data_IF_514498476219
#
_entry.id   IF_514498476219
#
_cell.length_a   1.000
_cell.length_b   1.000
_cell.length_c   1.000
_cell.angle_alpha   90.00
_cell.angle_beta   90.00
_cell.angle_gamma   90.00
#
_symmetry.space_group_name_H-M   'P 1'
#
loop_
_entity.id
_entity.type
_entity.pdbx_description
1 polymer ?
#
# COMPACT_ATOMS: atom_id res chain seq x y z
N UNK A 1 -7.18 -14.81 -7.59
CA UNK A 1 -7.22 -14.55 -5.88
C UNK A 1 -5.78 -16.40 -6.00
N UNK A 2 -4.88 -15.79 -6.73
CA UNK A 2 -3.38 -15.91 -6.31
C UNK A 2 -3.07 -15.39 -5.51
N UNK A 3 -2.17 -16.60 -4.48
CA UNK A 3 -1.47 -15.84 -3.41
C UNK A 3 -0.34 -14.47 -3.27
N UNK A 4 0.26 -15.20 -4.33
CA UNK A 4 1.35 -13.81 -4.54
C UNK A 4 1.80 -14.20 -5.98
N UNK A 5 2.32 -13.03 -6.49
CA UNK A 5 3.27 -13.02 -8.15
C UNK A 5 4.34 -14.31 -8.41
N UNK A 6 4.93 -14.92 -7.49
CA UNK A 6 5.49 -16.28 -7.66
C UNK A 6 4.07 -17.25 -8.33
N UNK A 7 3.41 -17.22 -7.28
CA UNK A 7 2.56 -18.29 -7.58
C UNK A 7 1.98 -18.18 -9.11
N UNK A 8 1.11 -16.96 -9.29
CA UNK A 8 0.88 -16.45 -10.73
C UNK A 8 1.98 -17.14 -11.83
N UNK A 9 3.36 -16.52 -11.80
CA UNK A 9 4.07 -16.95 -12.97
C UNK A 9 4.35 -18.60 -12.83
N UNK A 10 4.30 -19.67 -11.91
CA UNK A 10 4.39 -21.06 -11.51
C UNK A 10 3.00 -21.44 -12.50
N UNK A 11 2.21 -20.69 -12.47
CA UNK A 11 0.82 -21.14 -13.05
C UNK A 11 0.97 -20.48 -14.78
N UNK A 12 1.63 -19.64 -14.90
CA UNK A 12 1.49 -19.64 -16.57
C UNK A 12 2.69 -20.06 -17.03
N UNK A 13 4.06 -20.48 -15.97
CA UNK A 13 4.63 -21.52 -17.16
C UNK A 13 4.19 -23.09 -17.21
N UNK A 14 3.71 -23.55 -16.06
CA UNK A 14 2.95 -24.86 -16.38
C UNK A 14 1.62 -24.93 -18.11
N UNK A 15 1.31 -22.96 -17.86
CA UNK A 15 0.33 -23.60 -19.30
C UNK A 15 1.05 -23.19 -20.49
N UNK A 16 2.33 -22.89 -20.33
CA UNK A 16 2.70 -22.86 -21.55
C UNK A 16 3.44 -24.07 -21.93
N UNK A 17 3.95 -24.69 -20.99
CA UNK A 17 4.05 -26.47 -21.65
C UNK A 17 2.69 -27.15 -22.16
N UNK A 18 1.88 -26.84 -21.65
CA UNK A 18 0.90 -27.43 -22.08
C UNK A 18 -0.26 -26.50 -23.73
N UNK A 19 0.40 -25.62 -24.00
CA UNK A 19 -0.13 -25.03 -24.87
C UNK A 19 0.32 -25.27 -25.99
N UNK A 20 -0.46 -25.76 -27.02
CA UNK A 20 0.29 -25.92 -28.28
C UNK A 20 0.85 -25.07 -29.25
N UNK A 21 1.86 -25.39 -29.88
CA UNK A 21 2.46 -24.00 -30.69
C UNK A 21 1.54 -23.28 -31.49
N UNK A 22 1.68 -22.42 -31.23
CA UNK A 22 0.58 -20.97 -31.83
C UNK A 22 -0.55 -20.89 -31.51
N UNK A 23 -0.80 -21.28 -30.20
CA UNK A 23 -1.67 -21.27 -29.40
C UNK A 23 -2.03 -19.67 -27.96
N UNK A 24 -2.59 -19.17 -27.33
CA UNK A 24 -2.32 -18.09 -26.61
C UNK A 24 -3.04 -19.10 -25.44
N UNK A 25 -2.62 -17.95 -24.59
CA UNK A 25 -3.02 -17.62 -22.96
C UNK A 25 -3.05 -16.62 -23.16
N UNK A 26 -4.36 -16.14 -22.54
CA UNK A 26 -5.83 -15.59 -22.37
C UNK A 26 -5.89 -15.27 -20.41
N UNK A 27 -5.39 -14.03 -19.82
CA UNK A 27 -5.33 -13.91 -18.59
C UNK A 27 -6.48 -12.52 -18.35
N UNK A 28 -7.81 -12.95 -18.22
CA UNK A 28 -8.88 -11.56 -18.40
C UNK A 28 -9.10 -11.18 -16.36
N UNK A 29 -9.20 -10.31 -16.47
CA UNK A 29 -10.00 -9.56 -15.38
C UNK A 29 -9.18 -8.98 -14.03
N UNK A 30 -7.52 -9.10 -14.79
CA UNK A 30 -6.41 -8.60 -13.80
C UNK A 30 -6.66 -6.88 -13.50
N UNK A 31 -6.74 -7.34 -11.72
CA UNK A 31 -6.75 -5.79 -11.08
C UNK A 31 -4.86 -5.26 -11.27
N UNK A 32 -5.03 -4.08 -12.01
CA UNK A 32 -4.14 -3.50 -11.87
C UNK A 32 -3.68 -2.13 -10.91
N UNK A 33 -1.74 -2.93 -10.60
CA UNK A 33 -1.41 -2.32 -9.63
C UNK A 33 -1.26 -1.22 -9.51
N UNK A 34 -0.82 -0.55 -10.76
CA UNK A 34 -0.11 1.41 -10.80
C UNK A 34 -1.73 1.57 -10.33
N UNK A 35 -2.87 1.53 -10.19
CA UNK A 35 -4.40 1.96 -9.83
C UNK A 35 -4.53 1.57 -8.37
N UNK A 36 -3.76 0.56 -8.28
CA UNK A 36 -4.49 0.25 -6.55
C UNK A 36 -4.55 1.43 -5.59
N UNK A 37 -4.10 2.56 -5.51
CA UNK A 37 -4.07 3.89 -4.49
C UNK A 37 -5.17 4.66 -5.58
N UNK A 38 -5.57 4.75 -6.73
CA UNK A 38 -6.49 5.43 -7.27
C UNK A 38 -7.76 4.70 -6.91
N UNK A 39 -7.94 3.65 -7.18
CA UNK A 39 -8.99 2.43 -6.90
C UNK A 39 -9.40 2.82 -5.31
N UNK A 40 -8.70 2.52 -4.38
CA UNK A 40 -9.00 2.83 -2.82
C UNK A 40 -9.50 4.35 -2.32
N UNK A 41 -8.81 5.03 -3.21
CA UNK A 41 -8.92 6.81 -3.17
C UNK A 41 -10.62 7.29 -3.70
N UNK A 42 -10.70 6.74 -4.57
CA UNK A 42 -12.35 7.08 -5.07
C UNK A 42 -13.30 6.25 -3.99
N UNK A 43 -12.79 5.07 -3.58
CA UNK A 43 -13.88 4.18 -3.09
C UNK A 43 -14.07 4.88 -1.33
N UNK A 44 -12.59 5.26 -0.85
CA UNK A 44 -13.16 6.07 0.67
C UNK A 44 -13.48 7.46 0.19
N UNK A 45 -13.00 8.19 -1.18
CA UNK A 45 -13.41 9.45 -1.05
C UNK A 45 -15.21 9.37 -1.49
N UNK A 46 -15.83 8.62 -1.85
CA UNK A 46 -16.87 8.19 -2.22
C UNK A 46 -17.89 7.72 -0.77
N UNK A 47 -17.58 7.35 -0.04
CA UNK A 47 -17.61 6.81 1.37
C UNK A 47 -17.32 8.10 2.50
N UNK A 48 -16.64 8.67 2.28
CA UNK A 48 -16.32 9.85 3.18
C UNK A 48 -17.66 11.22 3.35
N UNK A 49 -17.67 11.38 5.12
CA UNK A 49 -18.62 12.78 5.06
C UNK A 49 -17.68 14.16 4.29
N UNK A 50 -18.33 14.96 4.30
CA UNK A 50 -18.21 15.87 3.73
C UNK A 50 -16.80 16.79 4.73
N UNK A 51 -16.98 16.57 5.88
CA UNK A 51 -16.05 17.50 7.15
C UNK A 51 -15.22 16.59 7.44
N UNK A 52 -14.68 14.99 6.94
CA UNK A 52 -13.94 14.98 7.14
C UNK A 52 -12.67 15.18 6.74
N UNK A 53 -11.41 14.98 7.54
CA UNK A 53 -10.02 15.86 7.22
C UNK A 53 -9.57 14.87 6.34
N UNK A 54 -8.34 15.66 5.27
CA UNK A 54 -7.85 15.46 4.29
C UNK A 54 -7.07 14.17 4.85
N UNK A 55 -6.27 14.29 6.10
CA UNK A 55 -5.41 13.28 6.84
C UNK A 55 -6.36 11.83 7.15
N UNK A 56 -7.37 12.36 7.72
CA UNK A 56 -8.33 11.39 8.05
C UNK A 56 -8.71 10.25 6.82
N UNK A 57 -8.82 10.66 5.99
CA UNK A 57 -9.05 10.46 4.54
C UNK A 57 -7.61 9.58 3.88
N UNK A 58 -6.46 9.66 3.93
CA UNK A 58 -5.27 9.21 3.93
C UNK A 58 -4.79 8.29 4.69
N UNK A 59 -5.11 8.17 5.85
CA UNK A 59 -5.19 7.25 6.90
C UNK A 59 -5.99 5.85 6.09
N UNK A 60 -7.46 6.27 5.76
CA UNK A 60 -8.03 5.54 5.77
C UNK A 60 -7.69 4.53 4.34
N UNK A 61 -6.85 5.36 3.51
CA UNK A 61 -7.07 4.52 2.29
C UNK A 61 -5.55 3.72 2.34
N UNK A 62 -4.68 4.55 3.03
CA UNK A 62 -3.45 3.29 3.10
C UNK A 62 -3.90 2.03 4.31
N UNK A 63 -4.44 2.23 5.19
CA UNK A 63 -5.10 0.75 6.16
C UNK A 63 -5.98 0.00 4.73
N UNK A 64 -7.04 0.30 3.69
CA UNK A 64 -7.66 -0.60 2.89
C UNK A 64 -6.05 -0.74 1.63
N UNK A 65 -5.24 -0.13 1.01
CA UNK A 65 -4.33 -1.03 0.51
C UNK A 65 -3.52 -1.76 1.54
N UNK A 66 -3.09 -1.87 2.57
CA UNK A 66 -2.50 -2.91 3.75
C UNK A 66 -3.23 -4.04 3.73
N UNK A 67 -4.47 -3.70 4.01
CA UNK A 67 -5.69 -4.70 3.97
C UNK A 67 -5.96 -5.72 2.19
N UNK A 68 -5.54 -5.24 1.29
CA UNK A 68 -5.95 -5.99 -0.09
C UNK A 68 -5.36 -7.23 -0.08
N UNK A 69 -6.25 -8.32 -0.26
CA UNK A 69 -6.31 -9.50 -0.13
C UNK A 69 -6.42 -10.45 -1.57
N UNK A 70 -6.28 -9.45 -2.43
CA UNK A 70 -6.60 -9.62 -3.87
C UNK A 70 -4.94 -9.25 -4.71
N UNK A 71 -4.78 -10.20 -5.48
CA UNK A 71 -3.69 -10.22 -6.26
C UNK A 71 -3.72 -8.91 -7.25
N UNK A 72 -2.73 -8.04 -7.06
CA UNK A 72 -3.06 -7.15 -8.31
C UNK A 72 -1.45 -7.08 -8.83
N UNK A 73 -1.88 -6.99 -10.56
CA UNK A 73 -0.39 -7.15 -11.22
C UNK A 73 -0.28 -5.95 -12.02
N UNK A 74 1.16 -5.31 -12.12
CA UNK A 74 1.59 -4.70 -12.90
C UNK A 74 1.68 -5.36 -14.40
N UNK A 75 1.05 -4.31 -15.57
CA UNK A 75 1.02 -4.77 -16.97
C UNK A 75 2.89 -5.10 -17.53
N UNK A 76 3.86 -4.58 -16.87
CA UNK A 76 5.09 -4.49 -17.14
C UNK A 76 5.40 -5.94 -16.92
N UNK A 77 5.09 -6.67 -16.07
CA UNK A 77 5.11 -8.00 -15.75
C UNK A 77 5.72 -8.99 -17.00
N UNK A 78 4.21 -8.40 -17.57
CA UNK A 78 3.87 -9.72 -18.51
C UNK A 78 5.37 -9.19 -20.15
N UNK A 79 5.64 -7.74 -19.61
CA UNK A 79 6.72 -7.63 -20.90
C UNK A 79 8.14 -8.15 -20.30
N UNK A 80 8.45 -8.35 -19.39
CA UNK A 80 9.27 -8.81 -18.61
C UNK A 80 9.31 -10.43 -18.67
N UNK A 81 8.30 -11.31 -18.35
CA UNK A 81 7.64 -12.51 -19.02
C UNK A 81 8.18 -13.06 -20.38
N UNK A 82 8.16 -12.01 -20.97
CA UNK A 82 9.09 -12.64 -22.32
C UNK A 82 10.39 -12.39 -22.11
N UNK A 83 11.29 -12.20 -21.86
CA UNK A 83 12.45 -11.71 -21.69
C UNK A 83 12.93 -13.26 -20.90
N UNK A 84 12.36 -14.15 -20.03
CA UNK A 84 12.67 -14.95 -19.32
C UNK A 84 11.81 -16.25 -20.08
N UNK A 85 10.90 -16.52 -21.07
CA UNK A 85 10.25 -16.99 -21.69
C UNK A 85 10.69 -16.85 -23.08
N UNK A 86 11.37 -17.47 -23.65
CA UNK A 86 11.08 -17.25 -25.23
C UNK A 86 9.73 -17.90 -26.11
N UNK A 87 9.18 -18.68 -25.54
CA UNK A 87 8.37 -19.61 -26.07
C UNK A 87 7.36 -17.95 -26.03
N UNK A 88 7.08 -17.21 -25.48
CA UNK A 88 6.34 -15.89 -25.55
C UNK A 88 6.79 -15.66 -26.82
N UNK A 89 6.00 -14.93 -28.08
CA UNK A 89 6.38 -14.38 -29.57
C UNK A 89 5.13 -13.13 -29.13
N UNK A 90 4.59 -12.88 -28.71
CA UNK A 90 4.27 -11.92 -28.88
C UNK A 90 3.18 -11.30 -27.34
N UNK A 91 3.11 -10.43 -26.59
CA UNK A 91 2.37 -9.94 -25.52
C UNK A 91 1.10 -9.03 -25.86
N UNK A 92 0.11 -8.80 -25.65
CA UNK A 92 -0.80 -7.94 -25.97
C UNK A 92 -1.68 -7.89 -24.42
N UNK A 93 -1.53 -6.58 -24.43
CA UNK A 93 -2.02 -5.72 -22.99
C UNK A 93 -3.10 -5.19 -23.38
N UNK A 94 -4.33 -5.08 -23.18
CA UNK A 94 -5.96 -4.43 -23.42
C UNK A 94 -6.10 -3.39 -22.28
N UNK A 95 -6.53 -2.69 -22.37
CA UNK A 95 -7.66 -2.26 -21.48
C UNK A 95 -8.98 -3.20 -21.62
N UNK A 96 -9.64 -2.97 -20.91
CA UNK A 96 -10.85 -3.53 -20.66
C UNK A 96 -12.27 -2.40 -21.58
N UNK A 97 -12.99 -3.43 -22.32
CA UNK A 97 -13.83 -2.53 -23.12
C UNK A 97 -15.46 -2.84 -21.85
N UNK A 98 -16.28 -1.00 -22.45
CA UNK A 98 -17.39 -0.77 -21.97
C UNK A 98 -17.61 0.58 -21.65
N UNK A 99 -19.23 0.90 -21.17
CA UNK A 99 -19.44 2.36 -21.37
C UNK A 99 -19.64 2.66 -19.77
N UNK A 100 -19.96 1.46 -19.20
CA UNK A 100 -20.27 1.70 -17.72
C UNK A 100 -19.13 1.90 -17.05
N UNK A 101 -18.95 3.01 -16.41
CA UNK A 101 -17.89 3.57 -15.17
C UNK A 101 -17.78 3.04 -13.88
N UNK A 102 -17.28 1.53 -13.94
CA UNK A 102 -17.45 0.90 -12.70
C UNK A 102 -16.40 0.29 -12.53
N UNK A 103 -15.95 -0.69 -11.69
CA UNK A 103 -14.35 -0.73 -10.86
C UNK A 103 -13.58 -1.86 -12.01
N UNK A 104 -14.66 -2.84 -12.67
CA UNK A 104 -14.11 -3.72 -13.66
C UNK A 104 -13.37 -3.02 -14.85
N UNK A 105 -14.38 -1.95 -15.44
CA UNK A 105 -13.77 -1.44 -16.71
C UNK A 105 -12.93 -0.20 -16.49
N UNK A 106 -12.86 0.22 -15.23
CA UNK A 106 -11.75 1.10 -15.05
C UNK A 106 -10.38 0.67 -14.61
N UNK A 107 -10.14 -0.17 -13.43
CA UNK A 107 -9.20 -0.68 -13.04
C UNK A 107 -8.16 -2.14 -13.04
N UNK A 108 -9.25 -2.30 -14.08
CA UNK A 108 -8.48 -3.94 -14.60
C UNK A 108 -8.19 -3.95 -16.36
N UNK A 109 -7.22 -5.15 -16.74
CA UNK A 109 -7.14 -5.17 -18.02
C UNK A 109 -6.72 -6.76 -18.46
N UNK A 110 -7.15 -7.19 -19.75
CA UNK A 110 -6.67 -8.21 -19.99
C UNK A 110 -5.28 -8.49 -20.84
N UNK A 111 -4.61 -9.51 -20.59
CA UNK A 111 -3.36 -10.23 -20.94
C UNK A 111 -3.71 -11.20 -22.22
N UNK A 112 -2.95 -11.04 -23.65
CA UNK A 112 -3.40 -12.40 -24.31
C UNK A 112 -1.32 -12.58 -24.58
N UNK A 113 -1.08 -14.08 -24.11
CA UNK A 113 0.32 -14.42 -24.23
C UNK A 113 0.42 -15.17 -25.64
N UNK A 114 0.94 -14.78 -26.47
CA UNK A 114 1.40 -15.91 -27.84
C UNK A 114 2.11 -16.97 -28.04
N UNK A 115 2.33 -18.12 -27.94
CA UNK A 115 2.95 -19.25 -27.41
C UNK A 115 3.23 -19.65 -28.81
N UNK A 116 4.87 -19.34 -29.40
CA UNK A 116 5.52 -19.89 -30.21
C UNK A 116 4.70 -19.61 -31.82
N UNK A 117 3.76 -18.34 -31.66
CA UNK A 117 3.24 -18.34 -33.04
C UNK A 117 3.95 -17.88 -34.27
N UNK A 118 3.86 -18.02 -35.05
CA UNK A 118 4.76 -17.91 -36.66
C UNK A 118 4.58 -16.43 -36.49
N UNK A 119 5.41 -15.82 -36.28
CA UNK A 119 4.70 -14.31 -36.17
C UNK A 119 4.76 -14.09 -37.82
N UNK A 120 3.86 -13.44 -38.00
CA UNK A 120 2.97 -12.42 -39.50
C UNK A 120 3.88 -11.29 -39.31
N UNK A 121 3.86 -10.62 -40.17
CA UNK A 121 4.16 -9.12 -40.20
C UNK A 121 4.42 -8.62 -38.90
N UNK A 122 6.04 -8.25 -38.25
CA UNK A 122 5.85 -7.07 -37.42
C UNK A 122 5.38 -5.83 -37.65
N UNK A 123 4.29 -5.45 -36.64
CA UNK A 123 4.07 -4.00 -37.38
C UNK A 123 4.46 -2.97 -36.30
N UNK A 124 5.87 -1.67 -36.47
CA UNK A 124 5.83 -1.04 -35.43
C UNK A 124 5.78 0.36 -36.08
N UNK A 125 4.30 0.62 -35.13
CA UNK A 125 3.75 2.00 -35.50
C UNK A 125 4.49 3.31 -35.59
N UNK A 126 4.31 4.56 -35.75
CA UNK A 126 5.05 5.89 -35.70
C UNK A 126 4.69 5.83 -34.52
N UNK A 127 5.39 6.62 -33.85
CA UNK A 127 4.54 7.04 -32.14
C UNK A 127 4.48 8.36 -32.03
N UNK A 128 3.92 9.29 -32.25
CA UNK A 128 3.34 10.77 -31.94
C UNK A 128 2.90 11.16 -30.72
N UNK A 129 3.27 12.18 -30.26
CA UNK A 129 2.70 12.05 -28.67
C UNK A 129 0.76 12.76 -28.82
N UNK A 130 0.58 12.14 -27.61
CA UNK A 130 -0.79 11.92 -27.23
C UNK A 130 -1.52 12.63 -26.50
N UNK A 131 -0.22 13.94 -26.02
CA UNK A 131 -0.66 14.70 -24.53
C UNK A 131 -1.36 15.75 -25.01
N UNK A 132 -2.30 16.03 -24.20
CA UNK A 132 -3.24 16.92 -24.62
C UNK A 132 -4.09 16.77 -25.70
N UNK A 133 -3.95 15.92 -26.47
CA UNK A 133 -4.90 15.60 -27.58
C UNK A 133 -6.48 15.10 -27.59
N UNK A 134 -7.23 15.98 -28.24
CA UNK A 134 -8.99 15.41 -28.49
C UNK A 134 -9.21 14.48 -28.97
N UNK A 135 -10.12 13.94 -29.49
CA UNK A 135 -10.59 13.02 -30.39
C UNK A 135 -10.88 13.53 -31.76
N UNK A 136 -11.39 14.50 -31.66
CA UNK A 136 -11.56 15.32 -32.67
C UNK A 136 -10.14 15.93 -33.68
N UNK A 137 -8.90 16.35 -33.04
CA UNK A 137 -7.73 15.91 -33.83
C UNK A 137 -7.14 14.86 -34.13
N UNK A 138 -7.45 13.86 -33.80
CA UNK A 138 -7.05 12.77 -33.67
C UNK A 138 -7.37 12.25 -34.99
N UNK A 139 -8.61 12.36 -34.95
CA UNK A 139 -9.78 12.25 -36.37
C UNK A 139 -9.10 12.35 -37.70
N UNK A 140 -8.91 14.12 -37.13
CA UNK A 140 -8.93 15.21 -38.07
C UNK A 140 -7.20 14.29 -39.05
N UNK A 141 -6.41 14.47 -38.06
CA UNK A 141 -5.06 13.70 -38.58
C UNK A 141 -5.35 12.36 -39.20
N UNK A 142 -6.16 11.43 -38.28
CA UNK A 142 -6.24 10.13 -39.05
C UNK A 142 -7.14 10.44 -40.67
N UNK A 143 -8.27 11.06 -40.66
CA UNK A 143 -8.04 11.36 -41.89
C UNK A 143 -7.35 12.25 -43.11
N UNK A 144 -6.65 13.45 -42.34
CA UNK A 144 -5.74 13.82 -43.56
C UNK A 144 -4.51 13.13 -44.10
N UNK A 145 -3.79 12.39 -43.19
CA UNK A 145 -2.79 11.50 -42.98
C UNK A 145 -2.72 10.17 -44.05
N UNK A 146 -3.76 9.56 -43.38
CA UNK A 146 -4.43 8.32 -43.82
C UNK A 146 -2.92 6.87 -43.78
N UNK A 147 -2.35 7.47 -42.29
CA UNK A 147 -1.40 6.13 -41.76
C UNK A 147 -1.82 5.11 -41.73
N UNK A 148 -0.79 4.19 -42.16
CA UNK A 148 -1.20 2.47 -42.08
C UNK A 148 -0.78 2.17 -41.03
N UNK A 149 0.03 2.53 -40.00
CA UNK A 149 -0.45 2.35 -38.42
C UNK A 149 0.62 3.46 -38.29
N UNK A 150 -0.30 3.77 -36.88
CA UNK A 150 0.50 5.01 -35.99
C UNK A 150 -0.06 5.00 -34.46
N UNK A 151 0.79 5.11 -33.41
CA UNK A 151 0.35 4.87 -32.31
C UNK A 151 0.82 6.47 -31.52
N UNK A 152 -0.56 7.33 -30.81
CA UNK A 152 -0.42 8.20 -30.26
C UNK A 152 -0.50 7.70 -28.54
N UNK A 153 0.69 8.35 -28.28
CA UNK A 153 1.49 7.93 -26.66
C UNK A 153 1.04 8.78 -25.58
N UNK A 154 0.75 8.66 -24.51
CA UNK A 154 0.35 9.33 -23.39
C UNK A 154 -0.87 9.85 -23.94
N UNK A 155 -2.16 9.31 -23.67
CA UNK A 155 -3.26 9.78 -24.12
C UNK A 155 -3.89 10.17 -22.80
N UNK A 156 -4.12 10.52 -22.33
CA UNK A 156 -4.85 10.58 -20.18
C UNK A 156 -6.43 9.48 -20.53
N UNK A 157 -6.21 8.88 -19.92
CA UNK A 157 -8.17 8.15 -19.86
C UNK A 157 -8.72 8.54 -18.86
N UNK A 158 -10.17 9.12 -19.56
CA UNK A 158 -11.10 9.40 -18.43
C UNK A 158 -11.42 8.75 -17.64
N UNK A 159 -11.47 7.43 -17.99
CA UNK A 159 -11.97 6.92 -16.92
C UNK A 159 -11.45 6.58 -15.30
N UNK A 160 -10.12 6.66 -15.24
CA UNK A 160 -9.22 6.73 -14.21
C UNK A 160 -8.40 8.26 -13.87
N UNK A 161 -8.71 8.95 -14.83
CA UNK A 161 -7.63 10.56 -14.91
C UNK A 161 -8.13 11.15 -13.23
N UNK A 162 -9.45 11.27 -13.30
CA UNK A 162 -9.75 11.46 -11.59
C UNK A 162 -9.80 11.44 -10.64
N UNK A 163 -9.30 9.95 -10.28
CA UNK A 163 -9.11 9.01 -9.09
C UNK A 163 -6.96 9.53 -9.00
N UNK A 164 -6.56 9.10 -10.16
CA UNK A 164 -5.15 9.52 -10.39
C UNK A 164 -4.78 10.96 -9.59
N UNK A 165 -5.60 11.74 -10.54
CA UNK A 165 -5.59 13.53 -10.14
C UNK A 165 -5.92 14.05 -8.04
N UNK A 166 -7.02 12.79 -7.81
CA UNK A 166 -7.08 12.13 -6.24
C UNK A 166 -5.89 12.35 -5.54
N UNK A 167 -5.32 11.30 -6.15
CA UNK A 167 -3.91 10.10 -5.63
C UNK A 167 -2.74 11.84 -5.78
N UNK A 168 -2.28 12.23 -6.71
CA UNK A 168 -1.83 13.66 -6.69
C UNK A 168 -1.62 14.38 -5.98
N UNK A 169 -3.10 15.09 -5.79
CA UNK A 169 -3.46 16.17 -4.55
C UNK A 169 -3.04 15.58 -3.35
N UNK A 170 -4.17 14.45 -2.79
CA UNK A 170 -3.47 13.53 -1.71
C UNK A 170 -1.74 13.99 -1.10
N UNK A 171 -1.63 13.40 -2.13
CA UNK A 171 0.31 13.85 -1.53
C UNK A 171 1.04 15.12 -1.62
N UNK A 172 0.31 15.97 -1.97
CA UNK A 172 0.71 17.59 -1.89
C UNK A 172 0.68 17.70 -0.36
N UNK A 173 1.47 18.70 -0.12
CA UNK A 173 1.53 19.04 1.40
C UNK A 173 0.36 20.23 1.66
N UNK A 174 -0.89 19.40 2.60
CA UNK A 174 -1.97 20.67 2.86
C UNK A 174 -2.78 19.74 3.88
N UNK A 175 -2.58 20.68 5.37
CA UNK A 175 -2.98 19.57 6.54
C UNK A 175 -4.37 19.97 6.34
N UNK A 176 -5.32 21.78 6.21
CA UNK A 176 -6.06 22.44 6.63
C UNK A 176 -7.39 22.10 6.23
N UNK A 177 -7.44 21.32 5.21
CA UNK A 177 -8.62 20.58 3.70
C UNK A 177 -9.45 19.49 4.21
N UNK A 178 -10.88 19.70 3.95
CA UNK A 178 -11.75 18.47 4.37
C UNK A 178 -11.90 18.21 3.20
N UNK A 179 -12.85 17.21 2.98
CA UNK A 179 -13.62 16.55 1.74
C UNK A 179 -14.04 17.15 0.93
N UNK A 180 -15.51 18.30 1.46
CA UNK A 180 -15.62 19.16 0.71
C UNK A 180 -15.02 19.87 -0.05
N UNK A 181 -14.16 20.47 0.73
CA UNK A 181 -13.15 21.33 0.02
C UNK A 181 -12.00 20.84 -1.47
N UNK A 182 -11.81 18.97 -0.94
CA UNK A 182 -10.90 18.67 -1.85
C UNK A 182 -12.10 18.23 -3.35
N UNK A 183 -13.23 17.62 -3.00
CA UNK A 183 -14.37 17.83 -4.04
C UNK A 183 -14.29 18.52 -5.05
N UNK A 184 -14.38 19.99 -4.75
CA UNK A 184 -14.88 21.08 -5.29
C UNK A 184 -13.19 21.18 -6.14
N UNK A 185 -12.53 21.11 -5.31
CA UNK A 185 -10.60 21.03 -6.42
C UNK A 185 -10.40 20.38 -7.17
N UNK A 186 -11.28 18.98 -6.83
CA UNK A 186 -10.89 18.07 -8.34
C UNK A 186 -11.89 18.58 -9.28
N UNK A 187 -13.28 18.98 -8.54
CA UNK A 187 -14.31 18.92 -9.98
C UNK A 187 -13.62 20.62 -11.02
N UNK A 188 -12.72 21.54 -10.39
CA UNK A 188 -12.28 22.35 -11.25
C UNK A 188 -11.11 22.39 -11.78
N UNK A 189 -10.16 21.06 -11.85
CA UNK A 189 -9.28 20.47 -12.35
C UNK A 189 -10.02 20.22 -13.91
N UNK A 190 -9.80 20.87 -15.23
CA UNK A 190 -10.27 20.63 -16.20
C UNK A 190 -8.86 20.00 -16.99
N UNK A 191 -8.94 18.52 -17.26
CA UNK A 191 -8.10 17.85 -17.48
C UNK A 191 -8.47 17.58 -19.13
N UNK A 192 -7.93 17.23 -20.42
CA UNK A 192 -7.93 17.07 -21.85
C UNK A 192 -7.71 15.40 -21.38
N UNK A 193 -9.11 14.85 -21.22
CA UNK A 193 -9.12 13.02 -21.18
C UNK A 193 -9.91 13.06 -22.09
N UNK A 194 -9.73 11.52 -22.33
CA UNK A 194 -10.67 10.08 -23.57
C UNK A 194 -11.24 9.52 -22.97
N UNK A 195 -12.37 9.13 -23.51
CA UNK A 195 -13.21 7.65 -23.25
C UNK A 195 -12.38 6.90 -24.12
N UNK A 196 -11.85 5.48 -23.69
CA UNK A 196 -11.63 4.51 -24.62
C UNK A 196 -12.44 4.36 -25.47
N UNK A 197 -14.00 4.34 -24.91
CA UNK A 197 -14.47 3.34 -25.91
C UNK A 197 -15.29 4.72 -27.34
N UNK A 198 -14.94 6.21 -27.20
CA UNK A 198 -14.61 7.01 -28.27
C UNK A 198 -14.06 6.94 -29.34
N UNK A 199 -12.84 6.46 -29.04
CA UNK A 199 -11.43 6.08 -29.56
C UNK A 199 -11.45 4.58 -30.41
N UNK A 200 -12.29 3.78 -30.08
CA UNK A 200 -13.06 2.64 -30.57
C UNK A 200 -13.87 2.46 -31.66
N UNK A 201 -15.17 3.74 -31.46
CA UNK A 201 -15.76 3.94 -32.46
C UNK A 201 -14.99 4.96 -33.36
N UNK A 202 -14.32 5.70 -33.34
CA UNK A 202 -13.59 6.32 -34.35
C UNK A 202 -12.90 5.83 -35.24
N UNK A 203 -12.24 4.60 -34.32
CA UNK A 203 -11.04 3.33 -35.23
C UNK A 203 -11.93 2.86 -36.50
N UNK A 204 -13.09 2.33 -35.57
CA UNK A 204 -14.12 1.43 -36.88
C UNK A 204 -14.81 2.88 -37.96
N UNK A 205 -15.15 3.70 -37.36
CA UNK A 205 -15.39 4.57 -38.17
C UNK A 205 -14.53 4.47 -39.76
N UNK A 206 -13.38 5.16 -39.17
CA UNK A 206 -11.92 5.20 -40.18
C UNK A 206 -10.99 3.69 -40.79
N UNK A 207 -12.06 2.54 -40.80
CA UNK A 207 -11.28 1.52 -41.21
C UNK A 207 -10.14 1.25 -40.66
N UNK A 208 -9.90 2.03 -38.99
CA UNK A 208 -8.36 1.04 -38.71
C UNK A 208 -8.95 -0.13 -37.31
N UNK A 209 -8.49 -1.04 -37.14
CA UNK A 209 -7.97 -1.75 -36.40
C UNK A 209 -7.67 -0.64 -34.70
N UNK A 210 -7.94 -0.85 -33.62
CA UNK A 210 -7.23 -0.02 -32.50
C UNK A 210 -6.75 -1.27 -31.35
N UNK A 211 -5.73 -0.84 -30.93
CA UNK A 211 -5.10 -1.69 -29.76
C UNK A 211 -4.89 -0.47 -28.55
N UNK A 212 -5.97 -0.30 -27.13
CA UNK A 212 -5.76 0.33 -26.50
C UNK A 212 -4.86 -0.04 -25.26
N UNK A 213 -3.53 0.51 -24.92
CA UNK A 213 -3.33 -0.29 -23.71
C UNK A 213 -2.53 0.64 -22.60
N UNK A 214 -2.17 0.29 -21.63
CA UNK A 214 -1.37 1.05 -20.43
C UNK A 214 -0.25 1.78 -21.40
N UNK A 215 0.04 3.08 -20.48
CA UNK A 215 1.11 3.93 -21.48
C UNK A 215 2.71 3.35 -21.18
N UNK A 216 3.68 3.58 -21.63
CA UNK A 216 5.13 3.20 -20.92
C UNK A 216 5.59 4.54 -20.38
N UNK A 217 4.95 5.64 -20.46
CA UNK A 217 5.64 6.87 -19.82
C UNK A 217 5.57 6.82 -18.76
N UNK A 218 4.50 6.17 -17.52
CA UNK A 218 5.04 5.57 -16.22
C UNK A 218 3.83 6.42 -15.41
N UNK A 219 2.76 7.25 -15.92
CA UNK A 219 1.75 7.81 -15.20
C UNK A 219 0.42 6.93 -15.44
N UNK A 220 -0.02 6.39 -14.34
CA UNK A 220 -1.07 5.31 -14.20
C UNK A 220 -2.74 5.36 -15.19
N UNK A 221 -2.90 6.72 -15.15
CA UNK A 221 -4.09 7.12 -16.04
C UNK A 221 -3.21 7.74 -17.40
N UNK A 222 -2.50 6.98 -17.88
CA UNK A 222 -2.07 7.42 -19.43
C UNK A 222 -2.41 5.84 -20.33
N UNK A 223 -2.76 5.97 -21.37
CA UNK A 223 -2.89 4.81 -22.33
C UNK A 223 -2.47 5.27 -23.67
N UNK A 224 -2.13 4.24 -24.54
CA UNK A 224 -1.51 4.40 -25.51
C UNK A 224 -2.33 4.00 -26.57
N UNK A 225 -3.05 4.65 -27.48
CA UNK A 225 -3.45 4.45 -28.47
C UNK A 225 -3.34 3.79 -30.37
N UNK A 226 -3.11 2.73 -30.45
CA UNK A 226 -2.21 2.26 -31.71
C UNK A 226 -3.78 1.98 -32.53
N UNK A 227 -3.56 2.77 -33.76
CA UNK A 227 -4.26 2.71 -34.84
C UNK A 227 -3.22 2.14 -36.21
N UNK A 228 -3.89 0.75 -36.46
CA UNK A 228 -3.09 0.34 -37.65
C UNK A 228 -4.57 -0.12 -38.82
N UNK A 229 -4.55 -0.13 -39.82
CA UNK A 229 -5.19 -0.37 -40.68
C UNK A 229 -6.06 -1.70 -40.78
N UNK A 230 -7.28 -1.97 -41.04
CA UNK A 230 -7.77 -3.01 -39.83
C UNK A 230 -6.94 -4.65 -41.35
N UNK A 231 -6.98 -4.63 -42.37
CA UNK A 231 -6.21 -5.28 -43.24
C UNK A 231 -4.64 -5.47 -43.02
N UNK A 232 -4.03 -4.32 -42.75
CA UNK A 232 -3.01 -4.65 -42.11
C UNK A 232 -2.41 -5.48 -40.61
N UNK A 233 -3.45 -5.05 -39.40
CA UNK A 233 -3.58 -5.73 -38.63
C UNK A 233 -4.30 -7.46 -38.78
N UNK A 234 -4.79 -7.97 -39.71
CA UNK A 234 -5.10 -8.86 -39.53
C UNK A 234 -3.39 -10.20 -39.91
N UNK A 235 -2.42 -9.23 -40.73
CA UNK A 235 -1.83 -10.01 -41.52
C UNK A 235 -0.11 -10.19 -40.67
N UNK A 236 -0.26 -9.38 -39.27
CA UNK A 236 0.80 -9.02 -38.56
C UNK A 236 0.92 -8.78 -36.44
N UNK A 237 1.96 -9.22 -36.00
CA UNK A 237 2.26 -8.71 -35.00
C UNK A 237 1.94 -6.58 -34.48
N UNK A 238 0.96 -6.23 -33.94
CA UNK A 238 1.15 -4.84 -33.30
C UNK A 238 2.25 -4.80 -32.38
N UNK A 239 3.02 -3.80 -32.31
CA UNK A 239 3.68 -3.40 -31.71
C UNK A 239 3.58 -2.02 -30.72
N UNK A 240 3.58 -2.33 -29.20
CA UNK A 240 2.74 -1.13 -28.35
C UNK A 240 4.35 -0.66 -27.75
N UNK A 241 4.47 0.75 -27.71
CA UNK A 241 5.67 1.24 -26.73
C UNK A 241 6.09 0.57 -25.74
N UNK A 242 5.25 0.25 -24.69
CA UNK A 242 5.49 -0.43 -23.62
C UNK A 242 6.09 -2.03 -23.69
N UNK A 243 5.31 -2.51 -24.82
CA UNK A 243 5.75 -3.77 -25.51
C UNK A 243 7.04 -3.95 -26.06
N UNK A 244 7.60 -3.03 -26.50
CA UNK A 244 8.94 -2.29 -27.01
C UNK A 244 9.94 -2.04 -25.97
N UNK A 245 9.48 -1.63 -24.68
CA UNK A 245 10.41 -1.80 -23.81
C UNK A 245 11.04 -2.85 -23.02
N UNK A 246 12.63 -2.77 -23.03
CA UNK A 246 13.42 -3.81 -22.48
C UNK A 246 13.17 -3.60 -20.70
N UNK A 247 12.94 -4.55 -20.44
CA UNK A 247 12.41 -4.80 -18.79
C UNK A 247 13.31 -5.87 -18.30
N UNK A 248 14.34 -5.47 -17.77
CA UNK A 248 15.33 -6.72 -17.02
C UNK A 248 14.88 -7.10 -15.61
N UNK A 249 14.01 -8.21 -15.41
CA UNK A 249 13.29 -8.26 -14.37
C UNK A 249 14.34 -9.15 -13.68
N UNK A 250 15.22 -8.50 -12.70
CA UNK A 250 15.74 -8.66 -11.18
C UNK A 250 14.77 -9.15 -10.22
N UNK A 251 13.55 -8.88 -9.57
CA UNK A 251 12.93 -8.52 -8.78
C UNK A 251 11.05 -9.22 -9.17
N UNK A 252 10.84 -10.15 -9.12
CA UNK A 252 9.53 -10.05 -9.52
C UNK A 252 7.88 -9.35 -8.62
N UNK A 253 9.05 -9.82 -7.59
CA UNK A 253 8.13 -8.82 -6.02
C UNK A 253 8.09 -7.17 -6.53
N UNK A 254 8.41 -6.71 -7.35
CA UNK A 254 8.10 -5.20 -7.84
C UNK A 254 6.84 -4.93 -8.43
N UNK A 255 6.27 -6.31 -9.93
CA UNK A 255 5.50 -6.28 -10.26
C UNK A 255 4.01 -6.99 -9.47
N UNK A 256 3.71 -7.24 -8.60
CA UNK A 256 2.77 -7.42 -8.03
C UNK A 256 2.53 -6.87 -6.23
N UNK A 257 1.59 -7.11 -5.62
CA UNK A 257 1.45 -7.16 -4.48
C UNK A 257 1.49 -8.36 -3.66
N UNK A 258 1.28 -8.41 -2.63
CA UNK A 258 1.66 -9.69 -1.94
C UNK A 258 0.26 -9.91 -0.98
N UNK A 259 -0.60 -10.48 -1.45
CA UNK A 259 -2.43 -10.91 -0.70
C UNK A 259 -2.54 -11.22 0.56
N UNK A 260 -1.38 -12.17 0.58
CA UNK A 260 -1.31 -13.07 1.91
C UNK A 260 -0.45 -12.15 2.97
N UNK A 261 0.55 -11.11 2.56
CA UNK A 261 0.88 -10.39 4.01
C UNK A 261 0.29 -9.82 4.39
N UNK A 262 -0.89 -9.56 4.55
CA UNK A 262 -1.76 -8.86 6.03
C UNK A 262 -2.44 -9.84 6.36
N UNK A 263 -3.06 -10.89 6.17
CA UNK A 263 -3.59 -12.04 6.57
C UNK A 263 -2.34 -12.79 7.60
N UNK A 264 -1.36 -13.14 7.13
CA UNK A 264 -0.45 -13.69 7.63
C UNK A 264 0.40 -12.86 8.62
N UNK A 265 0.58 -11.39 8.23
CA UNK A 265 1.05 -10.15 9.81
C UNK A 265 -0.18 -10.37 10.44
N UNK A 266 -0.87 -10.57 10.54
CA UNK A 266 -2.32 -10.14 11.60
C UNK A 266 -2.34 -11.51 12.46
N UNK A 267 -2.28 -13.09 11.76
CA UNK A 267 -2.14 -14.09 12.29
C UNK A 267 -0.69 -14.81 13.05
N UNK A 268 0.05 -14.65 11.88
CA UNK A 268 1.34 -15.12 12.50
C UNK A 268 2.10 -14.49 12.67
N UNK A 269 2.66 -13.58 12.78
CA UNK A 269 3.12 -12.60 13.82
C UNK A 269 2.85 -12.60 15.43
N UNK A 270 1.76 -12.43 15.66
CA UNK A 270 1.14 -13.42 17.03
C UNK A 270 1.75 -14.14 18.02
N UNK A 271 1.00 -15.16 17.05
CA UNK A 271 1.41 -16.48 17.12
C UNK A 271 3.15 -16.52 17.72
N UNK A 272 4.06 -16.67 16.21
CA UNK A 272 5.18 -16.74 16.51
C UNK A 272 5.29 -15.63 17.72
N UNK A 273 5.25 -14.69 17.86
CA UNK A 273 5.70 -13.96 19.05
C UNK A 273 5.57 -14.55 20.73
N UNK A 274 3.84 -15.24 20.56
CA UNK A 274 4.20 -15.60 21.89
C UNK A 274 4.69 -17.17 21.99
N UNK A 275 5.07 -17.68 20.71
CA UNK A 275 6.04 -18.97 20.50
C UNK A 275 7.14 -18.70 21.04
N UNK A 276 7.65 -17.73 20.83
CA UNK A 276 9.03 -17.39 21.06
C UNK A 276 9.48 -16.76 22.68
N UNK A 277 8.43 -15.98 22.86
CA UNK A 277 7.67 -15.33 24.68
C UNK A 277 7.96 -16.74 25.26
N UNK A 278 7.64 -17.67 24.96
CA UNK A 278 7.51 -19.08 25.98
C UNK A 278 8.84 -19.38 25.90
N UNK A 279 9.52 -19.54 25.17
CA UNK A 279 11.40 -20.14 24.82
C UNK A 279 12.39 -19.29 24.83
N UNK A 280 12.37 -18.40 24.89
CA UNK A 280 13.14 -17.01 25.02
C UNK A 280 12.94 -16.17 26.14
N UNK A 281 14.05 -15.63 26.79
CA UNK A 281 13.94 -13.99 27.39
C UNK A 281 14.29 -13.11 26.90
N UNK A 282 12.99 -12.47 27.88
CA UNK A 282 12.25 -10.99 26.79
C UNK A 282 13.17 -10.37 25.83
N UNK A 283 14.18 -10.37 26.39
CA UNK A 283 15.62 -9.39 25.75
C UNK A 283 16.31 -9.98 24.54
N UNK A 284 15.67 -11.53 24.20
CA UNK A 284 15.84 -12.28 22.77
C UNK A 284 15.17 -12.05 21.73
N UNK A 285 13.63 -11.72 22.33
CA UNK A 285 12.66 -11.95 21.47
C UNK A 285 13.00 -10.69 20.54
N UNK A 286 12.89 -11.05 19.44
CA UNK A 286 12.92 -9.31 18.64
C UNK A 286 11.94 -8.49 18.70
N UNK A 287 11.89 -6.74 18.27
CA UNK A 287 11.05 -6.50 18.69
C UNK A 287 10.36 -6.10 17.21
N UNK A 288 11.20 -6.54 15.93
CA UNK A 288 9.93 -6.48 14.35
C UNK A 288 10.11 -8.34 14.04
N UNK A 289 8.61 -8.28 13.66
CA UNK A 289 9.11 -9.65 13.23
C UNK A 289 8.45 -9.08 11.57
N UNK A 290 8.88 -9.59 10.44
CA UNK A 290 8.70 -9.29 8.85
C UNK A 290 8.55 -10.77 8.36
N UNK A 291 7.80 -10.79 7.75
CA UNK A 291 7.70 -11.46 6.46
C UNK A 291 7.87 -11.36 4.96
N UNK A 292 9.43 -12.40 4.58
CA UNK A 292 9.62 -12.34 3.36
C UNK A 292 8.77 -12.95 2.06
N UNK A 293 8.47 -12.73 1.18
CA UNK A 293 8.67 -13.74 -0.33
C UNK A 293 9.55 -14.55 -0.25
N UNK A 294 10.91 -13.98 0.03
CA UNK A 294 12.30 -14.78 -0.17
C UNK A 294 13.33 -14.10 0.38
N UNK A 295 14.36 -14.73 0.90
CA UNK A 295 15.55 -14.23 1.79
C UNK A 295 16.57 -13.78 0.33
N UNK A 296 16.82 -12.40 0.53
CA UNK A 296 18.09 -11.77 -0.49
C UNK A 296 19.02 -12.24 -0.42
N UNK A 297 19.37 -12.83 -1.65
CA UNK A 297 21.04 -13.74 -1.69
C UNK A 297 21.89 -12.32 -2.49
N UNK A 298 23.10 -12.61 -1.81
CA UNK A 298 24.06 -12.20 -3.28
C UNK A 298 24.24 -13.07 -4.30
N UNK A 299 25.01 -12.52 -5.42
CA UNK A 299 25.32 -13.59 -6.39
C UNK A 299 25.88 -14.68 -6.13
N UNK A 300 26.56 -14.97 -5.31
CA UNK A 300 27.46 -16.45 -4.53
C UNK A 300 26.17 -17.23 -3.57
N UNK A 301 25.49 -16.62 -3.50
CA UNK A 301 24.28 -17.47 -2.75
C UNK A 301 24.32 -17.25 -1.11
N UNK A 302 24.68 -16.49 -0.56
CA UNK A 302 24.27 -16.24 0.82
C UNK A 302 23.73 -14.95 1.03
N UNK A 303 23.39 -14.92 2.11
CA UNK A 303 22.25 -14.19 2.40
C UNK A 303 22.87 -12.71 2.52
N UNK A 304 22.15 -11.51 1.46
CA UNK A 304 22.52 -10.21 1.46
C UNK A 304 21.59 -9.28 2.39
N UNK A 305 22.30 -9.15 3.80
CA UNK A 305 21.59 -8.54 5.00
C UNK A 305 21.70 -6.83 4.59
N UNK A 306 22.12 -6.49 3.40
CA UNK A 306 21.98 -5.24 3.31
C UNK A 306 20.79 -4.43 2.45
N UNK A 307 20.77 -5.97 1.88
CA UNK A 307 19.36 -5.98 0.98
C UNK A 307 17.61 -5.97 1.66
N UNK A 308 18.16 -6.37 3.18
CA UNK A 308 17.01 -6.62 4.01
C UNK A 308 15.92 -5.21 4.39
N UNK A 309 14.60 -5.15 3.95
CA UNK A 309 13.95 -4.25 4.59
C UNK A 309 13.98 -3.61 5.66
N UNK A 310 14.22 -2.59 6.10
CA UNK A 310 13.53 -2.13 7.50
C UNK A 310 12.12 -2.40 8.01
N UNK A 311 12.05 -3.15 9.11
CA UNK A 311 11.25 -2.86 9.43
C UNK A 311 10.23 -1.57 10.34
N UNK A 312 9.21 -1.57 9.19
CA UNK A 312 8.29 -0.81 9.86
C UNK A 312 7.43 -0.95 11.00
N UNK A 313 8.18 0.11 12.08
CA UNK A 313 7.85 -0.63 13.38
C UNK A 313 6.19 0.02 13.53
N UNK A 314 5.50 0.60 13.27
CA UNK A 314 4.41 1.25 12.95
C UNK A 314 3.43 -0.02 12.55
N UNK A 315 4.08 -0.51 11.50
CA UNK A 315 2.86 -1.63 10.83
C UNK A 315 3.03 -3.10 11.30
N UNK A 316 4.20 -3.27 12.14
CA UNK A 316 4.36 -4.65 12.87
C UNK A 316 3.58 -5.13 13.79
N UNK A 317 2.60 -4.09 14.48
CA UNK A 317 1.87 -4.24 15.57
C UNK A 317 0.55 -3.68 15.75
N UNK A 318 -0.52 -3.92 15.02
CA UNK A 318 -1.48 -3.45 14.63
C UNK A 318 -2.77 -4.05 15.82
N UNK A 319 -1.99 -3.74 17.36
CA UNK A 319 -3.09 -3.84 18.11
C UNK A 319 -4.18 -2.35 17.70
N UNK A 320 -5.59 -2.88 17.31
CA UNK A 320 -6.58 -1.80 17.58
C UNK A 320 -5.92 -0.52 18.29
N UNK A 321 -5.80 0.91 18.06
CA UNK A 321 -5.52 1.69 18.52
C UNK A 321 -6.83 1.96 19.33
N UNK A 322 -6.40 2.46 20.64
CA UNK A 322 -7.36 2.54 21.61
C UNK A 322 -7.12 3.54 22.58
N UNK A 323 -7.56 5.13 22.87
CA UNK A 323 -7.18 6.09 23.36
C UNK A 323 -7.04 5.98 24.69
N UNK A 324 -5.96 6.92 25.37
CA UNK A 324 -6.01 7.09 26.89
C UNK A 324 -7.17 7.37 27.65
N UNK A 325 -7.86 6.87 28.20
CA UNK A 325 -9.32 6.76 28.95
C UNK A 325 -8.43 7.71 30.52
N UNK A 326 -8.11 7.35 30.95
CA UNK A 326 -7.73 7.50 32.38
C UNK A 326 -6.91 8.38 32.40
N UNK A 327 -6.48 9.11 33.62
CA UNK A 327 -5.66 10.46 33.72
C UNK A 327 -4.40 9.86 33.65
N UNK A 328 -4.17 9.18 34.85
CA UNK A 328 -2.86 8.29 34.84
C UNK A 328 -2.24 8.08 32.92
N UNK A 329 -3.42 7.11 32.48
CA UNK A 329 -3.13 6.78 31.45
C UNK A 329 -2.69 8.04 29.89
N UNK A 330 -3.02 8.79 30.02
CA UNK A 330 -2.97 10.20 29.61
C UNK A 330 -1.63 10.38 29.81
N UNK A 331 -1.09 10.75 30.88
CA UNK A 331 0.11 11.38 31.21
C UNK A 331 0.71 10.24 30.53
N UNK A 332 0.47 9.20 30.92
CA UNK A 332 2.00 8.19 30.75
C UNK A 332 2.02 8.31 29.33
N UNK A 333 0.97 7.92 28.25
CA UNK A 333 1.19 7.89 26.81
C UNK A 333 1.63 9.69 26.35
N UNK A 334 1.63 10.76 27.07
CA UNK A 334 1.93 11.84 26.62
C UNK A 334 4.21 11.86 27.45
N UNK A 335 4.13 11.09 28.27
CA UNK A 335 5.44 10.32 28.69
C UNK A 335 6.35 9.68 27.46
N UNK A 336 5.69 8.68 26.97
CA UNK A 336 5.68 7.87 26.09
C UNK A 336 6.55 8.66 24.44
N UNK A 337 5.25 9.30 24.35
CA UNK A 337 5.20 10.37 23.04
C UNK A 337 6.65 11.04 22.85
N UNK A 338 6.55 11.49 23.82
CA UNK A 338 8.17 12.42 24.16
C UNK A 338 9.22 11.75 24.34
N UNK A 339 9.45 10.72 24.80
CA UNK A 339 10.39 9.89 24.95
C UNK A 339 11.01 9.29 23.67
N UNK A 340 10.03 8.70 22.82
CA UNK A 340 9.63 7.81 21.74
C UNK A 340 10.08 8.55 20.40
N UNK A 341 9.82 9.74 20.33
CA UNK A 341 9.55 10.92 19.59
C UNK A 341 8.24 10.62 18.32
N UNK A 342 7.15 9.74 18.92
CA UNK A 342 6.17 9.49 17.96
C UNK A 342 4.95 9.89 18.18
N UNK A 343 3.86 10.59 17.16
CA UNK A 343 2.80 11.11 17.35
C UNK A 343 1.79 10.76 18.22
N UNK A 344 1.53 9.07 18.05
CA UNK A 344 0.80 8.55 18.90
C UNK A 344 1.01 7.49 19.54
N UNK A 345 0.78 6.90 20.73
CA UNK A 345 0.57 6.14 21.73
C UNK A 345 -0.40 5.62 22.16
N UNK A 346 -0.94 4.17 21.68
CA UNK A 346 -2.29 3.74 22.31
C UNK A 346 -2.15 2.53 23.36
N UNK A 347 -2.80 2.64 24.60
CA UNK A 347 -2.75 1.98 25.68
C UNK A 347 -2.28 0.77 25.87
N UNK A 348 -2.87 0.26 24.98
CA UNK A 348 -1.92 -1.69 24.52
C UNK A 348 -0.91 -2.03 23.71
N UNK A 349 -0.21 -0.85 23.17
CA UNK A 349 0.88 -0.27 22.82
C UNK A 349 2.32 -0.77 23.42
N UNK A 350 3.02 -1.57 23.12
CA UNK A 350 4.07 -2.23 23.93
C UNK A 350 5.37 -1.09 23.97
N UNK A 351 5.76 -0.34 24.96
CA UNK A 351 6.89 0.28 24.95
C UNK A 351 8.08 -0.33 23.48
N UNK A 352 8.40 -1.24 23.94
CA UNK A 352 9.71 -1.86 23.15
C UNK A 352 9.13 -2.16 21.91
N UNK A 353 8.15 -2.42 21.37
CA UNK A 353 7.88 -2.34 20.01
C UNK A 353 7.64 -1.29 19.64
N UNK A 354 7.44 -0.06 20.17
CA UNK A 354 7.57 1.45 19.70
C UNK A 354 8.64 1.75 19.62
N UNK A 355 9.87 0.84 19.48
CA UNK A 355 11.17 0.96 19.38
C UNK A 355 11.83 1.66 20.88
N UNK A 356 11.64 1.46 22.00
CA UNK A 356 12.05 1.58 22.88
C UNK A 356 12.87 0.40 23.95
N UNK A 357 14.02 1.66 24.49
CA UNK A 357 14.75 0.40 24.30
C UNK A 357 15.38 0.67 26.49
N UNK A 358 16.51 -0.04 26.52
CA UNK A 358 16.79 0.05 28.26
C UNK A 358 16.74 1.67 28.71
N UNK A 359 17.91 2.87 27.85
CA UNK A 359 18.22 3.51 28.57
C UNK A 359 17.06 4.58 28.50
N UNK A 360 15.95 4.52 27.23
CA UNK A 360 14.89 5.24 26.84
C UNK A 360 13.99 4.61 28.61
N UNK A 361 13.77 3.51 28.58
CA UNK A 361 12.99 3.01 29.66
C UNK A 361 13.51 3.77 31.37
N UNK A 362 15.00 4.18 30.94
CA UNK A 362 15.53 4.75 32.12
C UNK A 362 14.60 6.27 32.35
N UNK A 363 14.48 7.16 30.90
CA UNK A 363 13.88 8.06 31.06
C UNK A 363 12.73 8.53 31.16
N UNK A 364 11.99 7.18 31.04
CA UNK A 364 10.71 7.17 31.29
C UNK A 364 10.00 6.77 32.89
N UNK A 365 10.96 6.34 33.40
CA UNK A 365 11.14 6.18 35.06
C UNK A 365 11.77 7.26 35.22
N UNK A 366 12.21 8.43 34.92
CA UNK A 366 12.74 9.44 35.44
C UNK A 366 11.86 10.81 35.50
N UNK A 367 11.16 10.76 34.83
CA UNK A 367 9.79 11.72 34.11
C UNK A 367 8.72 11.11 34.94
N UNK A 368 8.18 9.71 35.11
CA UNK A 368 7.33 8.96 35.95
C UNK A 368 7.72 9.69 37.61
N UNK A 369 8.52 9.27 38.12
CA UNK A 369 9.12 10.20 39.09
C UNK A 369 8.51 11.33 39.16
N UNK A 370 9.45 12.32 38.64
CA UNK A 370 9.10 13.43 38.23
C UNK A 370 7.46 14.09 38.63
N UNK A 371 6.53 13.25 37.68
CA UNK A 371 5.32 13.40 37.40
C UNK A 371 4.09 13.15 38.51
N UNK A 372 4.70 11.81 38.85
CA UNK A 372 3.44 11.16 39.94
C UNK A 372 3.82 11.36 41.26
N UNK A 373 5.77 11.50 41.28
CA UNK A 373 6.46 11.39 43.00
C UNK A 373 6.30 10.41 43.54
N UNK A 374 6.68 8.94 42.94
CA UNK A 374 6.88 8.12 43.43
C UNK A 374 8.06 7.66 42.35
N UNK A 375 8.57 6.56 43.21
CA UNK A 375 9.73 5.33 42.86
C UNK A 375 9.37 4.47 41.61
N UNK A 376 9.71 4.13 40.19
CA UNK A 376 9.00 3.15 39.35
C UNK A 376 10.54 2.70 39.47
N UNK A 377 10.06 1.01 40.07
CA UNK A 377 11.77 0.20 39.39
C UNK A 377 12.08 0.16 37.93
N UNK A 378 13.13 -0.17 37.36
CA UNK A 378 13.12 -0.35 35.84
C UNK A 378 12.43 -1.52 35.38
N UNK A 379 12.51 -2.35 36.17
CA UNK A 379 11.85 -3.65 36.34
C UNK A 379 10.61 -3.90 35.73
N UNK A 380 9.67 -2.52 36.56
CA UNK A 380 8.50 -2.97 36.61
C UNK A 380 8.16 -2.12 34.94
N UNK A 381 9.42 -1.72 34.35
CA UNK A 381 8.15 -1.36 32.56
C UNK A 381 8.50 -2.43 31.75
N UNK A 382 9.35 -3.47 32.09
CA UNK A 382 9.15 -4.61 31.56
C UNK A 382 8.53 -5.44 31.91
N UNK A 383 8.19 -5.65 33.34
CA UNK A 383 6.92 -6.39 33.75
C UNK A 383 5.83 -5.64 33.29
N UNK A 384 5.69 -4.67 32.70
CA UNK A 384 4.16 -4.38 32.45
C UNK A 384 4.29 -3.14 31.06
N UNK A 385 4.67 -3.75 30.07
CA UNK A 385 5.26 -2.94 29.16
C UNK A 385 3.90 -2.44 28.22
N UNK A 386 2.81 -2.05 28.92
CA UNK A 386 1.96 -1.43 28.18
C UNK A 386 1.29 -0.23 28.83
N UNK A 387 0.73 1.45 28.54
CA UNK A 387 0.28 1.93 29.01
C UNK A 387 -0.67 1.72 30.47
N UNK A 388 -2.19 0.80 29.56
CA UNK A 388 -2.81 -0.06 30.42
C UNK A 388 -2.55 -0.65 31.92
N UNK A 389 -1.21 -1.29 31.54
CA UNK A 389 -0.97 -2.68 32.66
C UNK A 389 0.04 -1.74 33.91
N UNK A 390 0.97 -0.85 32.93
CA UNK A 390 1.67 0.11 33.87
C UNK A 390 1.01 1.36 34.93
N UNK A 391 0.05 1.64 33.68
CA UNK A 391 -1.17 3.04 34.86
C UNK A 391 -1.93 2.09 36.08
N UNK A 392 -1.90 1.01 35.69
CA UNK A 392 -2.76 -0.02 36.92
C UNK A 392 -1.84 0.03 37.85
N UNK A 393 -0.52 -0.84 37.25
CA UNK A 393 0.67 -0.43 38.66
C UNK A 393 1.11 0.73 39.20
N UNK A 394 0.83 1.54 39.00
CA UNK A 394 1.06 2.95 39.37
C UNK A 394 0.34 3.51 40.52
N UNK A 395 -1.29 3.47 39.71
CA UNK A 395 -2.23 4.19 40.58
C UNK A 395 -2.37 3.04 41.48
N UNK A 396 -2.03 1.60 41.31
CA UNK A 396 -2.22 0.72 42.98
C UNK A 396 -1.00 1.29 44.02
N UNK A 397 0.37 1.72 43.38
CA UNK A 397 1.14 2.24 44.24
C UNK A 397 0.82 3.76 44.99
N UNK A 398 -0.12 3.95 44.18
CA UNK A 398 -0.49 5.63 44.64
C UNK A 398 -1.51 5.24 45.69
N UNK A 399 -2.37 4.22 46.08
CA UNK A 399 -3.04 4.34 46.72
C UNK A 399 -2.71 3.97 48.23
N UNK A 400 -1.46 2.85 47.88
CA UNK A 400 -0.91 2.02 49.27
C UNK A 400 0.02 3.08 49.68
N UNK A 401 0.38 4.11 48.92
CA UNK A 401 0.91 5.11 49.51
C UNK A 401 0.09 6.10 50.77
N UNK A 402 -0.77 6.52 49.84
CA UNK A 402 -1.90 7.04 50.57
C UNK A 402 -2.39 6.43 51.66
N UNK A 403 -2.80 5.04 51.69
CA UNK A 403 -2.89 4.27 53.15
C UNK A 403 -2.07 4.41 54.39
N UNK A 404 -0.75 4.47 53.87
CA UNK A 404 0.27 4.34 54.55
C UNK A 404 0.46 5.36 55.29
N UNK A 405 0.13 6.93 54.85
CA UNK A 405 0.25 8.02 55.02
C UNK A 405 -1.11 8.28 56.25
N UNK A 406 -2.20 7.79 55.71
CA UNK A 406 -3.06 8.19 56.95
C UNK A 406 -2.96 6.99 57.95
N UNK A 407 -2.58 6.12 57.90
CA UNK A 407 -1.96 5.07 58.86
C UNK A 407 -1.25 5.62 59.95
N UNK A 408 -0.37 6.23 59.65
CA UNK A 408 0.84 7.19 60.20
C UNK A 408 0.14 8.34 60.85
N UNK A 409 -0.56 9.04 60.57
CA UNK A 409 -1.58 10.30 60.64
C UNK A 409 -2.22 10.04 61.87
N UNK A 410 -2.87 8.98 62.07
CA UNK A 410 -3.77 8.47 63.07
C UNK A 410 -3.15 7.90 64.13
N UNK A 411 -2.00 7.15 63.91
CA UNK A 411 -0.84 6.73 65.04
C UNK A 411 -0.36 8.08 65.73
N UNK A 412 -0.03 8.98 65.31
CA UNK A 412 0.38 10.52 66.06
C UNK A 412 -0.25 11.11 67.03
N UNK A 413 -1.72 11.47 66.51
CA UNK A 413 -2.52 12.07 67.22
C UNK A 413 -3.03 11.63 68.77
N UNK A 414 -3.06 9.57 68.56
CA UNK A 414 -3.59 9.20 70.09
C UNK A 414 -2.04 9.27 70.75
N UNK A 415 -0.94 9.69 70.02
CA UNK A 415 0.14 9.75 71.37
C UNK A 415 -0.14 11.31 71.90
N UNK A 416 0.07 12.46 70.95
CA UNK A 416 -0.63 13.29 71.89
C UNK A 416 -1.68 13.82 72.47
N UNK A 417 -2.70 13.31 72.60
CA UNK A 417 -3.53 13.19 73.52
C UNK A 417 -3.60 12.45 74.54
N UNK A 418 -2.54 11.41 74.58
CA UNK A 418 -2.22 10.54 76.12
C UNK A 418 -1.11 11.15 76.76
N UNK A 419 -0.16 12.01 76.45
CA UNK A 419 0.88 12.54 76.97
C UNK A 419 -0.26 13.90 78.25
N UNK A 420 -1.03 14.60 77.32
CA UNK A 420 -1.99 15.49 78.41
C UNK A 420 -2.28 15.40 79.37
N UNK A 421 -2.81 13.84 79.78
CA UNK A 421 -3.74 13.85 80.45
C UNK A 421 -2.83 12.78 81.61
N UNK A 422 -1.38 12.92 81.84
CA UNK A 422 -0.61 12.04 82.62
C UNK A 422 0.13 13.36 83.79
N UNK A 423 -0.38 14.44 83.91
CA UNK A 423 -0.45 15.44 84.78
C UNK A 423 -1.32 16.10 85.04
N UNK A 424 -2.05 15.34 85.98
CA UNK A 424 -3.19 16.09 86.97
C UNK A 424 -3.24 15.60 88.79
#
# INVERSE_FOLDING_TARGET
YFPSVEYLLQVIEESIRVVKPGGMIFLGDIRSLPLMKAFHSSVQLYQATPSLSRQQLKEKIDRKMEQETELLVSPELFVALKEKHPEITDVQIRLQRGTEHNELNKYRYSVLLHIEAQPGKVITPTVESGASLSVQQIETYLRDKGPESICFSGLVNERVANDVDLVELLSQPKEKENIQQLKQRLESKQVNSIDPERLYELSSDLGYSLELCWSAEGSPELMDGVFVRSELAKEGIVLTPLTQKSVVASNWNNYGNNPLSSQFRKQLIPELREYLESRLPEYMVPSGLMVLSQLPLTPNGKVDRKALPVPDMASSVSTEYVAPQTETQKVLAEIWKEVLGIEQVGIHDNFFDLGGHSLMATQVVSRVRQTFGMELLLQSLFKYPNVATLAEEIETMLIVAQDVLQSVGEGSVRQEEDEEKGEL
#
